data_IF_392207183642
#
_entry.id   IF_392207183642
#
_cell.length_a   1.000
_cell.length_b   1.000
_cell.length_c   1.000
_cell.angle_alpha   90.00
_cell.angle_beta   90.00
_cell.angle_gamma   90.00
#
_symmetry.space_group_name_H-M   'P 1'
#
loop_
_entity.id
_entity.type
_entity.pdbx_description
1 polymer ?
#
# COMPACT_ATOMS: atom_id res chain seq x y z
N UNK A 1 -60.51 36.36 -8.86
CA UNK A 1 -61.02 35.14 -7.48
C UNK A 1 -60.65 33.92 -7.77
N UNK A 2 -59.44 33.67 -7.95
CA UNK A 2 -58.75 32.81 -8.48
C UNK A 2 -57.38 32.57 -8.08
N UNK A 3 -57.12 32.22 -6.55
CA UNK A 3 -55.91 32.08 -5.69
C UNK A 3 -55.85 30.99 -4.41
N UNK A 4 -56.89 30.95 -3.84
CA UNK A 4 -57.45 30.13 -2.83
C UNK A 4 -57.35 28.31 -2.63
N UNK A 5 -57.39 28.07 -4.02
CA UNK A 5 -57.94 26.19 -4.13
C UNK A 5 -56.51 25.65 -4.41
N UNK A 6 -55.15 26.46 -5.09
CA UNK A 6 -53.49 25.96 -5.21
C UNK A 6 -52.82 26.32 -4.19
N UNK A 7 -53.19 26.57 -3.62
CA UNK A 7 -51.93 26.71 -1.98
C UNK A 7 -52.51 25.28 -1.10
N UNK A 8 -53.42 24.78 -1.40
CA UNK A 8 -53.76 23.70 -0.47
C UNK A 8 -53.38 22.33 -1.12
N UNK A 9 -52.81 22.50 -2.19
CA UNK A 9 -52.70 21.14 -3.18
C UNK A 9 -50.93 21.23 -2.74
N UNK A 10 -50.34 22.16 -2.23
CA UNK A 10 -48.57 22.60 -2.47
C UNK A 10 -48.38 21.78 -0.82
N UNK A 11 -49.14 21.93 0.06
CA UNK A 11 -48.77 21.89 1.52
C UNK A 11 -48.77 19.94 1.57
N UNK A 12 -49.42 18.98 0.57
CA UNK A 12 -50.31 17.70 0.60
C UNK A 12 -48.68 16.71 0.17
N UNK A 13 -48.54 17.91 -1.07
CA UNK A 13 -47.30 17.13 -1.68
C UNK A 13 -46.30 17.49 -0.76
N UNK A 14 -45.90 18.63 -0.35
CA UNK A 14 -44.30 18.59 0.15
C UNK A 14 -44.95 17.61 1.64
N UNK A 15 -46.06 17.18 1.99
CA UNK A 15 -46.23 16.27 3.07
C UNK A 15 -45.16 14.94 2.62
N UNK A 16 -45.92 14.17 1.52
CA UNK A 16 -45.45 13.39 1.09
C UNK A 16 -44.05 12.75 0.15
N UNK A 17 -43.01 13.86 0.10
CA UNK A 17 -42.07 13.71 -0.27
C UNK A 17 -40.94 13.64 0.81
N UNK A 18 -41.32 13.83 2.42
CA UNK A 18 -40.18 13.68 3.07
C UNK A 18 -40.49 12.68 4.16
N UNK A 19 -41.25 11.73 3.79
CA UNK A 19 -41.06 10.08 3.98
C UNK A 19 -39.84 9.64 3.05
N UNK A 20 -39.26 9.98 2.41
CA UNK A 20 -38.44 9.34 2.11
C UNK A 20 -37.25 8.39 2.84
N UNK A 21 -37.45 7.24 2.57
CA UNK A 21 -36.25 6.44 3.31
C UNK A 21 -35.29 6.65 3.87
N UNK A 22 -35.35 6.22 4.47
CA UNK A 22 -34.13 5.68 5.76
C UNK A 22 -33.82 4.16 5.89
N UNK A 23 -34.14 3.84 4.32
CA UNK A 23 -33.75 2.39 4.66
C UNK A 23 -31.98 2.38 5.25
N UNK A 24 -31.64 2.12 6.38
CA UNK A 24 -30.20 1.62 7.23
C UNK A 24 -30.40 0.43 6.26
N UNK A 25 -29.22 0.90 5.25
CA UNK A 25 -28.72 -0.77 4.99
C UNK A 25 -27.95 -1.34 6.17
N UNK A 26 -28.83 -2.02 6.92
CA UNK A 26 -28.29 -2.75 7.73
C UNK A 26 -27.23 -3.64 6.96
N UNK A 27 -26.09 -3.47 7.28
CA UNK A 27 -24.90 -4.61 6.92
C UNK A 27 -25.29 -5.77 7.61
N UNK A 28 -25.07 -6.70 6.53
CA UNK A 28 -25.54 -8.12 7.29
C UNK A 28 -24.19 -8.48 8.24
N UNK A 29 -24.50 -9.15 9.20
CA UNK A 29 -23.35 -9.71 10.24
C UNK A 29 -22.61 -10.28 9.64
N UNK A 30 -21.38 -10.09 9.71
CA UNK A 30 -19.87 -10.37 9.06
C UNK A 30 -19.59 -11.68 10.10
N UNK A 31 -19.72 -12.87 9.51
CA UNK A 31 -19.35 -13.92 10.08
C UNK A 31 -18.14 -13.98 11.01
N UNK A 32 -18.39 -14.53 12.12
CA UNK A 32 -16.49 -14.55 13.55
C UNK A 32 -15.92 -15.45 12.23
N UNK A 33 -14.42 -15.32 11.74
CA UNK A 33 -13.53 -16.14 11.45
C UNK A 33 -13.18 -16.95 12.60
N UNK A 34 -12.82 -18.45 12.63
CA UNK A 34 -11.99 -19.21 13.80
C UNK A 34 -10.41 -18.61 13.10
N UNK A 35 -10.30 -18.70 14.46
CA UNK A 35 -8.60 -17.80 14.47
C UNK A 35 -7.73 -19.17 14.56
N UNK A 36 -7.96 -19.86 14.65
CA UNK A 36 -6.91 -21.37 14.12
C UNK A 36 -7.06 -21.50 13.27
N UNK A 37 -8.13 -21.16 11.88
CA UNK A 37 -7.74 -21.22 10.73
C UNK A 37 -7.37 -20.14 9.89
N UNK A 38 -7.76 -19.12 10.12
CA UNK A 38 -7.00 -17.69 9.33
C UNK A 38 -7.06 -16.37 10.64
N UNK A 39 -5.79 -16.26 10.23
CA UNK A 39 -5.00 -14.48 10.59
C UNK A 39 -5.33 -13.57 9.60
N UNK A 40 -6.03 -12.00 10.16
CA UNK A 40 -5.79 -11.45 9.40
C UNK A 40 -5.98 -9.88 10.30
N UNK A 41 -4.88 -9.04 9.61
CA UNK A 41 -5.26 -7.74 9.70
C UNK A 41 -6.25 -7.00 8.96
N UNK A 42 -6.51 -5.61 9.18
CA UNK A 42 -7.79 -4.75 8.69
C UNK A 42 -6.39 -3.41 8.13
N UNK A 43 -6.49 -3.14 7.19
CA UNK A 43 -5.42 -1.48 7.14
C UNK A 43 -5.39 -1.27 8.04
N UNK A 44 -6.27 -0.41 8.95
CA UNK A 44 -6.15 0.35 10.33
C UNK A 44 -5.18 -0.29 11.37
N UNK A 45 -4.96 -2.24 11.37
CA UNK A 45 -4.27 -2.81 12.20
C UNK A 45 -2.88 -2.97 11.71
N UNK A 46 -2.66 -2.51 10.25
CA UNK A 46 -0.87 -2.42 10.40
C UNK A 46 -0.30 -1.71 10.97
N UNK A 47 0.65 -1.84 11.69
CA UNK A 47 1.57 -1.20 12.33
C UNK A 47 2.77 -0.82 11.94
N UNK A 48 2.70 0.44 11.15
CA UNK A 48 4.11 1.15 10.44
C UNK A 48 5.03 1.43 11.32
N UNK A 49 6.19 1.41 10.73
CA UNK A 49 7.00 1.91 11.68
C UNK A 49 8.22 3.21 10.55
N UNK A 50 8.17 3.88 10.83
CA UNK A 50 8.76 5.14 9.95
C UNK A 50 10.26 4.88 9.81
N UNK A 51 10.74 5.03 8.45
CA UNK A 51 12.07 5.09 8.33
C UNK A 51 12.65 6.39 8.06
N UNK A 52 13.80 6.63 8.39
CA UNK A 52 14.41 8.25 8.43
C UNK A 52 14.74 8.25 7.06
N UNK A 53 14.41 7.53 5.95
CA UNK A 53 15.04 7.31 4.58
C UNK A 53 13.80 7.52 3.57
N UNK A 54 12.46 7.87 4.14
CA UNK A 54 11.14 8.04 3.64
C UNK A 54 11.05 6.51 2.89
N UNK A 55 10.93 5.68 4.00
CA UNK A 55 10.59 3.90 3.30
C UNK A 55 10.08 3.92 4.67
N UNK A 56 8.57 3.74 5.23
CA UNK A 56 8.08 3.27 5.79
C UNK A 56 7.84 1.36 5.61
N UNK A 57 7.98 1.16 6.81
CA UNK A 57 7.90 -0.76 6.86
C UNK A 57 7.40 -1.35 7.37
N UNK A 58 6.70 -2.20 7.54
CA UNK A 58 5.44 -3.03 7.87
C UNK A 58 5.45 -4.22 8.09
N UNK A 59 5.85 -5.19 9.34
CA UNK A 59 5.67 -6.56 8.96
C UNK A 59 4.50 -7.38 9.04
N UNK A 60 4.07 -8.26 8.57
CA UNK A 60 3.03 -9.05 8.04
C UNK A 60 3.08 -10.18 8.74
N UNK A 61 4.23 -11.01 8.27
CA UNK A 61 4.76 -12.25 8.72
C UNK A 61 5.84 -12.32 8.51
N UNK A 62 6.49 -13.47 9.87
CA UNK A 62 7.70 -14.04 10.46
C UNK A 62 8.67 -12.61 10.79
N UNK A 63 9.86 -12.48 10.82
CA UNK A 63 10.72 -11.50 11.67
C UNK A 63 11.92 -11.06 10.12
N UNK A 64 12.22 -10.07 9.96
CA UNK A 64 13.09 -9.91 8.29
C UNK A 64 14.32 -9.92 9.08
N UNK A 65 14.72 -9.54 10.42
CA UNK A 65 15.65 -9.64 10.98
C UNK A 65 16.36 -11.42 11.69
N UNK A 66 15.79 -11.96 11.36
CA UNK A 66 16.05 -13.70 11.64
C UNK A 66 16.33 -14.65 10.32
N UNK A 67 17.07 -15.34 10.27
CA UNK A 67 16.91 -16.68 9.40
C UNK A 67 14.90 -17.10 9.17
N UNK A 68 14.96 -17.43 8.01
CA UNK A 68 13.24 -18.02 7.98
C UNK A 68 12.42 -16.96 6.71
N UNK A 69 11.50 -17.29 6.16
CA UNK A 69 10.48 -16.32 5.72
C UNK A 69 9.79 -15.26 6.72
N UNK A 70 9.71 -14.32 5.78
CA UNK A 70 9.15 -12.90 6.18
C UNK A 70 8.28 -12.65 4.79
N UNK A 71 7.50 -11.80 5.46
CA UNK A 71 6.93 -10.65 4.36
C UNK A 71 6.14 -9.31 4.85
N UNK A 72 6.96 -8.49 4.18
CA UNK A 72 6.85 -6.61 5.01
C UNK A 72 5.74 -6.37 3.68
N UNK A 73 5.10 -5.26 4.48
CA UNK A 73 4.79 -4.10 3.30
C UNK A 73 5.92 -2.78 3.46
N UNK A 74 6.62 -2.24 2.17
CA UNK A 74 7.28 -1.35 2.30
C UNK A 74 6.83 0.24 1.62
N UNK A 75 6.57 1.31 1.96
CA UNK A 75 5.88 2.40 1.29
C UNK A 75 7.22 3.51 1.59
N UNK A 76 7.22 3.91 0.29
CA UNK A 76 8.33 5.18 -0.43
C UNK A 76 7.11 6.35 -0.23
N UNK A 77 7.42 7.55 0.26
CA UNK A 77 7.32 8.80 0.46
C UNK A 77 7.47 9.26 -1.12
N UNK A 78 6.81 10.17 -1.73
CA UNK A 78 7.20 10.72 -2.79
C UNK A 78 8.38 11.33 -2.51
N UNK A 79 8.87 11.43 -3.78
CA UNK A 79 10.50 12.14 -3.66
C UNK A 79 11.67 11.12 -3.05
N UNK A 80 11.16 10.64 -2.97
CA UNK A 80 12.16 9.47 -1.60
C UNK A 80 12.81 7.86 -2.68
N UNK A 81 13.75 7.96 -2.64
CA UNK A 81 14.41 6.75 -3.22
C UNK A 81 15.69 6.57 -2.74
N UNK A 82 16.14 5.14 -2.61
CA UNK A 82 17.87 3.95 -2.16
C UNK A 82 18.30 4.68 -2.84
N UNK A 83 19.47 4.81 -2.79
CA UNK A 83 20.87 4.70 -3.19
C UNK A 83 21.07 2.44 -3.23
N UNK A 84 22.33 3.18 -4.60
CA UNK A 84 22.86 1.67 -4.52
C UNK A 84 23.51 0.74 -3.63
N UNK A 85 22.78 -0.48 -3.55
CA UNK A 85 22.88 -1.42 -2.26
C UNK A 85 22.30 -2.92 -2.99
N UNK A 86 22.96 -3.43 -1.93
CA UNK A 86 22.22 -5.14 -2.68
C UNK A 86 21.87 -5.75 -1.46
N UNK A 87 21.15 -6.96 -1.67
CA UNK A 87 20.77 -8.12 0.08
C UNK A 87 21.36 -9.20 -0.21
N UNK A 88 21.59 -9.89 0.52
CA UNK A 88 22.00 -11.12 0.88
C UNK A 88 21.02 -12.16 0.00
N UNK A 89 20.13 -12.51 0.10
CA UNK A 89 19.00 -13.36 -0.96
C UNK A 89 18.10 -12.52 -1.59
N UNK A 90 17.29 -13.37 -2.20
CA UNK A 90 16.25 -12.95 -3.33
C UNK A 90 14.90 -12.38 -2.62
N UNK A 91 14.83 -11.16 -2.87
CA UNK A 91 12.91 -10.96 -2.58
C UNK A 91 12.32 -10.41 -3.80
N UNK A 92 10.85 -10.80 -3.48
CA UNK A 92 9.87 -11.51 -4.64
C UNK A 92 9.25 -9.88 -4.12
N UNK A 93 8.50 -9.02 -4.67
CA UNK A 93 8.19 -8.02 -4.59
C UNK A 93 7.30 -7.56 -5.87
N UNK A 94 5.62 -7.22 -5.14
CA UNK A 94 4.43 -6.99 -5.68
C UNK A 94 4.14 -5.20 -5.54
N UNK A 95 3.77 -4.89 -6.64
CA UNK A 95 3.42 -3.23 -6.38
C UNK A 95 2.14 -3.43 -6.13
N UNK A 96 1.54 -2.69 -4.83
CA UNK A 96 0.61 -3.05 -4.30
C UNK A 96 -0.34 -1.40 -4.89
N UNK A 97 0.03 -0.23 -5.25
CA UNK A 97 -0.15 1.24 -5.45
C UNK A 97 1.03 2.14 -5.83
N UNK A 98 0.66 3.04 -6.91
CA UNK A 98 1.61 3.86 -6.90
C UNK A 98 2.52 3.35 -7.72
N UNK A 99 3.33 4.23 -8.27
CA UNK A 99 4.34 4.09 -9.50
C UNK A 99 5.66 3.68 -9.06
N UNK A 100 6.35 2.16 -8.90
CA UNK A 100 7.95 2.09 -8.23
C UNK A 100 8.94 2.30 -9.38
N UNK A 101 9.45 3.51 -9.06
CA UNK A 101 10.89 3.64 -10.03
C UNK A 101 11.86 2.36 -9.14
N UNK A 102 12.46 1.60 -10.37
CA UNK A 102 13.65 0.78 -10.06
C UNK A 102 14.63 1.11 -11.26
N UNK A 103 16.10 1.61 -10.43
CA UNK A 103 17.24 1.21 -11.27
C UNK A 103 18.39 0.26 -10.93
N UNK A 104 19.38 -0.22 -12.12
CA UNK A 104 20.08 -1.26 -11.61
C UNK A 104 21.44 -0.86 -11.61
N UNK A 105 22.78 -1.37 -11.20
CA UNK A 105 23.98 -0.55 -11.44
C UNK A 105 24.96 0.26 -9.72
N UNK A 106 25.49 0.00 -9.66
CA UNK A 106 26.50 0.93 -8.41
C UNK A 106 26.14 2.47 -8.57
N UNK A 107 26.36 3.46 -10.09
CA UNK A 107 25.66 4.50 -10.01
C UNK A 107 24.50 4.94 -9.64
N UNK A 108 24.46 5.60 -8.80
CA UNK A 108 22.91 6.43 -8.72
C UNK A 108 22.67 7.58 -9.93
N UNK A 109 21.50 7.02 -10.46
CA UNK A 109 20.92 7.80 -11.42
C UNK A 109 19.31 7.69 -11.35
N UNK A 110 18.58 8.86 -10.52
CA UNK A 110 17.09 8.69 -10.58
C UNK A 110 16.82 9.02 -11.92
N UNK A 111 16.62 9.44 -13.04
CA UNK A 111 16.30 9.85 -13.97
C UNK A 111 16.46 8.83 -14.99
N UNK A 112 17.71 7.84 -14.57
CA UNK A 112 17.20 6.27 -15.65
C UNK A 112 16.98 4.95 -14.67
N UNK A 113 15.85 5.39 -14.12
CA UNK A 113 14.83 4.14 -13.62
C UNK A 113 13.81 3.99 -14.49
N UNK A 114 13.29 2.55 -14.67
CA UNK A 114 12.21 2.44 -14.84
C UNK A 114 10.63 2.18 -14.03
N UNK A 115 9.93 2.30 -14.41
CA UNK A 115 8.43 2.77 -14.18
C UNK A 115 8.02 1.13 -14.05
N UNK A 116 7.26 0.48 -12.66
CA UNK A 116 6.80 -0.39 -12.36
C UNK A 116 4.95 0.28 -11.96
N UNK A 117 4.25 0.26 -12.91
CA UNK A 117 2.93 -0.14 -12.41
C UNK A 117 2.06 -0.58 -11.54
N UNK A 118 1.36 -0.38 -10.38
CA UNK A 118 0.57 -1.38 -9.65
C UNK A 118 0.33 -2.93 -10.37
N UNK A 119 0.85 -3.78 -9.66
CA UNK A 119 0.23 -5.53 -10.00
C UNK A 119 1.53 -6.38 -10.91
N UNK A 120 2.79 -4.92 -10.83
CA UNK A 120 4.16 -5.55 -11.02
C UNK A 120 4.67 -6.17 -10.32
N UNK A 121 5.14 -7.85 -10.98
CA UNK A 121 5.86 -8.22 -10.13
C UNK A 121 7.35 -8.16 -10.70
N UNK A 122 8.46 -8.24 -9.40
CA UNK A 122 9.52 -8.14 -9.20
C UNK A 122 10.32 -9.16 -8.82
N UNK A 123 11.49 -9.47 -9.27
CA UNK A 123 12.81 -10.39 -8.55
C UNK A 123 13.93 -9.71 -8.22
N UNK A 124 14.10 -9.01 -7.15
CA UNK A 124 15.52 -8.92 -6.53
C UNK A 124 16.56 -10.13 -6.39
N UNK A 125 17.11 -9.90 -7.42
CA UNK A 125 17.97 -11.37 -7.33
C UNK A 125 19.34 -10.87 -6.14
N UNK A 126 19.50 -12.00 -4.98
CA UNK A 126 20.43 -11.56 -4.40
C UNK A 126 21.94 -11.28 -4.33
N UNK A 127 22.40 -10.34 -4.08
CA UNK A 127 23.83 -9.50 -4.19
C UNK A 127 23.82 -9.32 -5.54
N UNK A 128 22.58 -8.42 -6.51
CA UNK A 128 22.53 -8.00 -7.49
C UNK A 128 22.45 -6.49 -7.05
N UNK A 129 23.00 -5.43 -7.05
CA UNK A 129 23.04 -4.08 -6.76
C UNK A 129 21.47 -3.52 -7.90
N UNK A 130 20.90 -2.83 -7.06
CA UNK A 130 19.51 -1.87 -7.23
C UNK A 130 19.48 -0.89 -6.41
N UNK A 131 18.79 -0.04 -6.93
CA UNK A 131 18.24 1.24 -6.23
C UNK A 131 16.93 1.61 -6.74
N UNK A 132 16.05 1.67 -5.61
CA UNK A 132 14.79 2.20 -5.87
C UNK A 132 13.78 3.10 -5.00
N UNK A 133 12.67 3.76 -5.61
CA UNK A 133 11.86 4.09 -4.64
C UNK A 133 10.57 5.00 -5.13
N UNK A 134 9.96 6.20 -4.66
CA UNK A 134 8.84 6.94 -5.41
C UNK A 134 9.40 8.57 -6.11
N UNK A 135 8.88 8.80 -7.23
CA UNK A 135 9.21 9.81 -7.50
C UNK A 135 7.93 10.88 -7.02
N UNK A 136 6.45 11.19 -7.90
CA UNK A 136 6.05 12.33 -7.76
C UNK A 136 4.86 11.71 -7.09
N UNK A 137 4.63 10.26 -6.74
CA UNK A 137 4.09 9.84 -5.80
C UNK A 137 4.34 8.91 -4.79
N UNK A 138 3.41 8.74 -3.57
CA UNK A 138 3.93 7.49 -2.64
C UNK A 138 3.67 6.57 -3.43
N UNK A 139 4.50 5.08 -2.75
CA UNK A 139 4.34 3.72 -3.75
C UNK A 139 4.11 2.88 -2.84
N UNK A 140 3.53 1.39 -2.34
CA UNK A 140 3.60 0.76 -1.86
C UNK A 140 3.94 -0.29 -2.48
N UNK A 141 4.71 -1.19 -1.78
CA UNK A 141 5.00 -2.73 -2.31
C UNK A 141 5.10 -3.77 -0.86
N UNK A 142 4.40 -4.84 -1.49
CA UNK A 142 4.33 -6.62 -0.35
C UNK A 142 6.20 -6.86 -1.32
N UNK A 143 6.65 -7.46 0.37
CA UNK A 143 8.18 -7.97 -0.56
C UNK A 143 8.23 -9.23 0.62
N UNK A 144 8.29 -10.00 0.16
CA UNK A 144 8.55 -11.62 0.03
C UNK A 144 10.19 -12.05 0.24
N UNK A 145 10.89 -12.43 1.32
CA UNK A 145 11.93 -12.83 1.23
C UNK A 145 12.26 -13.85 2.27
N UNK A 146 13.80 -14.48 2.51
CA UNK A 146 14.24 -14.81 3.36
C UNK A 146 15.58 -13.93 4.38
N UNK A 147 15.30 -14.27 5.36
CA UNK A 147 16.28 -13.17 6.09
C UNK A 147 17.41 -14.16 6.77
N UNK A 148 18.19 -13.10 7.06
CA UNK A 148 18.29 -11.75 7.42
C UNK A 148 18.40 -10.92 6.49
N UNK A 149 17.15 -10.04 6.17
CA UNK A 149 17.02 -8.63 5.11
C UNK A 149 17.86 -8.22 5.63
N UNK A 150 19.33 -7.87 5.43
CA UNK A 150 20.35 -7.06 5.65
C UNK A 150 20.42 -5.97 4.19
N UNK A 151 21.12 -4.73 4.26
CA UNK A 151 21.19 -4.48 3.03
C UNK A 151 23.15 -3.84 3.20
N UNK A 152 23.46 -3.62 2.11
CA UNK A 152 25.13 -3.58 1.94
C UNK A 152 25.10 -2.24 0.81
N UNK A 153 25.53 -1.31 1.46
CA UNK A 153 25.63 -0.05 0.15
C UNK A 153 26.94 -0.83 -1.26
N UNK A 154 26.25 -0.50 -1.93
CA UNK A 154 27.35 -0.48 -3.32
C UNK A 154 26.86 0.96 -4.38
N UNK A 155 27.08 1.50 -4.00
CA UNK A 155 27.30 3.01 -4.64
C UNK A 155 28.73 3.09 -4.97
N UNK A 156 29.28 3.62 -6.29
CA UNK A 156 30.75 4.43 -6.43
C UNK A 156 30.33 5.77 -6.89
N UNK A 157 31.17 6.65 -6.37
CA UNK A 157 31.43 8.48 -6.72
C UNK A 157 32.36 8.63 -8.13
#
# INVERSE_FOLDING_TARGET
MLTSWLRRYYWLVALAIAMAVTVGSARAPVPDLNPAAISYKLPNQINWVHGENGADTAVLAGDPSKPGMYVVLTRWTAHHMSHPHFHPNDRYITVISGTWWVGTGTKYDPDSTFPLPPGSVVTHFGKQVHYDGAKDADVTLEIVGEGPATQTAAEVH
#
